data_IF_084744308434
#
_entry.id   IF_084744308434
#
_cell.length_a   1.000
_cell.length_b   1.000
_cell.length_c   1.000
_cell.angle_alpha   90.00
_cell.angle_beta   90.00
_cell.angle_gamma   90.00
#
_symmetry.space_group_name_H-M   'P 1'
#
loop_
_entity.id
_entity.type
_entity.pdbx_description
1 polymer ?
#
# COMPACT_ATOMS: atom_id res chain seq x y z
N UNK A 1 2.20 -23.48 3.94
CA UNK A 1 2.77 -22.66 4.21
C UNK A 1 2.29 -21.32 4.69
N UNK A 2 1.63 -20.66 5.55
CA UNK A 2 1.03 -19.23 5.31
C UNK A 2 2.24 -18.58 6.02
N UNK A 3 3.31 -17.68 5.48
CA UNK A 3 4.18 -17.03 5.77
C UNK A 3 3.81 -15.28 6.00
N UNK A 4 4.25 -15.44 7.86
CA UNK A 4 3.77 -13.78 8.06
C UNK A 4 4.45 -12.64 7.33
N UNK A 5 4.00 -11.45 7.26
CA UNK A 5 4.22 -10.40 6.57
C UNK A 5 5.30 -10.04 6.89
N UNK A 6 6.25 -9.79 6.12
CA UNK A 6 7.89 -9.37 6.27
C UNK A 6 8.05 -7.48 5.85
N UNK A 7 8.48 -7.19 7.39
CA UNK A 7 9.02 -6.16 7.19
C UNK A 7 10.72 -6.27 7.45
N UNK A 8 11.47 -5.57 6.23
CA UNK A 8 12.18 -5.05 6.29
C UNK A 8 13.33 -4.47 7.02
N UNK A 9 14.17 -3.95 7.66
CA UNK A 9 14.88 -2.38 8.09
C UNK A 9 15.65 -2.52 7.51
N UNK A 10 16.26 -1.30 6.68
CA UNK A 10 17.20 -1.12 6.86
C UNK A 10 18.05 0.08 7.66
N UNK A 11 19.23 0.43 7.28
CA UNK A 11 20.02 1.42 8.06
C UNK A 11 19.63 3.05 7.66
N UNK A 12 19.29 2.90 6.09
CA UNK A 12 18.61 4.29 5.60
C UNK A 12 18.52 4.23 4.41
N UNK A 13 17.53 5.59 3.47
CA UNK A 13 17.00 5.13 2.33
C UNK A 13 17.74 4.41 1.37
N UNK A 14 19.20 4.48 0.75
CA UNK A 14 19.86 4.00 0.41
C UNK A 14 20.22 2.78 0.10
N UNK A 15 20.39 2.40 1.18
CA UNK A 15 20.38 0.62 1.58
C UNK A 15 18.79 -0.23 1.27
N UNK A 16 17.84 0.31 1.98
CA UNK A 16 16.39 0.33 1.56
C UNK A 16 16.47 0.39 0.45
N UNK A 17 16.46 1.25 -0.92
CA UNK A 17 16.56 1.22 -2.05
C UNK A 17 16.93 0.00 -2.96
N UNK A 18 18.36 -0.07 -2.64
CA UNK A 18 19.22 -1.01 -2.83
C UNK A 18 18.44 -2.72 -3.09
N UNK A 19 18.22 -2.69 -1.12
CA UNK A 19 17.75 -4.10 -1.08
C UNK A 19 16.63 -4.13 -1.97
N UNK A 20 15.48 -3.66 -2.45
CA UNK A 20 14.46 -3.70 -3.21
C UNK A 20 14.95 -3.88 -4.73
N UNK A 21 15.80 -3.00 -5.38
CA UNK A 21 16.30 -3.21 -6.69
C UNK A 21 16.89 -4.81 -6.68
N UNK A 22 17.42 -4.98 -5.95
CA UNK A 22 18.40 -6.23 -6.10
C UNK A 22 17.12 -7.74 -5.54
N UNK A 23 16.19 -7.40 -4.73
CA UNK A 23 15.24 -8.18 -4.71
C UNK A 23 14.73 -8.78 -6.14
N UNK A 24 14.36 -7.32 -6.57
CA UNK A 24 13.17 -7.40 -7.90
C UNK A 24 14.61 -7.92 -9.21
N UNK A 25 15.73 -7.76 -9.09
CA UNK A 25 16.57 -8.16 -10.31
C UNK A 25 17.00 -9.68 -10.04
N UNK A 26 17.47 -10.07 -8.66
CA UNK A 26 17.77 -11.13 -8.49
C UNK A 26 19.50 -11.40 -8.06
N UNK A 27 19.97 -10.26 -7.53
CA UNK A 27 21.68 -10.53 -6.86
C UNK A 27 21.24 -10.75 -5.74
N UNK A 28 22.48 -12.16 -5.23
CA UNK A 28 22.94 -12.68 -4.36
C UNK A 28 23.10 -11.96 -3.12
N UNK A 29 22.18 -11.68 -2.04
CA UNK A 29 22.01 -10.89 -1.04
C UNK A 29 22.88 -11.78 -0.04
N UNK A 30 23.78 -11.46 -0.49
CA UNK A 30 25.05 -11.97 0.59
C UNK A 30 25.30 -10.68 1.61
N UNK A 31 24.27 -11.01 3.07
CA UNK A 31 24.95 -10.73 4.38
C UNK A 31 26.04 -11.19 4.62
N UNK A 32 27.42 -10.15 4.85
CA UNK A 32 28.80 -10.71 5.33
C UNK A 32 28.40 -11.12 6.80
N UNK A 33 28.54 -12.36 6.81
CA UNK A 33 28.81 -12.96 8.49
C UNK A 33 29.98 -13.78 8.15
N UNK A 34 30.59 -13.37 9.02
CA UNK A 34 32.52 -14.16 8.71
C UNK A 34 32.19 -15.36 10.22
N UNK A 35 32.18 -16.36 9.46
CA UNK A 35 32.09 -17.35 10.81
C UNK A 35 32.55 -18.76 9.89
N UNK A 36 33.25 -19.22 10.56
CA UNK A 36 34.50 -20.37 10.02
C UNK A 36 33.96 -21.64 9.19
N UNK A 37 34.73 -21.90 8.40
CA UNK A 37 34.90 -23.55 7.87
C UNK A 37 33.61 -24.39 7.37
N UNK A 38 32.98 -23.78 6.53
CA UNK A 38 32.52 -24.94 5.43
C UNK A 38 31.05 -24.32 4.50
N UNK A 39 32.21 -23.81 3.35
CA UNK A 39 31.20 -22.56 2.79
C UNK A 39 30.14 -23.94 1.81
N UNK A 40 28.93 -23.77 2.49
CA UNK A 40 28.03 -24.29 1.84
C UNK A 40 27.41 -23.19 1.08
N UNK A 41 27.29 -22.55 0.05
CA UNK A 41 26.69 -21.46 -1.03
C UNK A 41 25.07 -22.26 -0.80
N UNK A 42 24.12 -21.60 0.53
CA UNK A 42 22.86 -21.99 0.07
C UNK A 42 22.40 -20.58 -0.75
N UNK A 43 22.47 -21.00 -2.13
CA UNK A 43 21.91 -19.66 -2.92
C UNK A 43 20.29 -20.23 -2.81
N UNK A 44 20.21 -18.59 -1.54
CA UNK A 44 18.11 -18.84 -1.74
C UNK A 44 18.10 -17.97 -2.90
N UNK A 45 17.20 -18.52 -3.57
CA UNK A 45 16.32 -17.76 -5.11
C UNK A 45 15.72 -16.93 -4.28
N UNK A 46 16.45 -15.48 -3.54
CA UNK A 46 15.82 -14.46 -3.16
C UNK A 46 15.20 -13.14 -4.40
N UNK A 47 14.50 -13.40 -5.73
CA UNK A 47 14.51 -12.85 -6.73
C UNK A 47 13.81 -13.17 -7.96
N UNK A 48 12.83 -11.98 -8.17
CA UNK A 48 12.01 -12.50 -9.34
C UNK A 48 12.10 -12.25 -10.57
N UNK A 49 12.76 -11.46 -11.01
CA UNK A 49 12.80 -11.07 -12.81
C UNK A 49 13.51 -12.50 -13.33
N UNK A 50 14.90 -12.40 -12.81
CA UNK A 50 15.81 -13.65 -13.38
C UNK A 50 15.18 -14.52 -13.42
N UNK A 51 15.25 -15.20 -11.93
CA UNK A 51 14.43 -16.26 -11.85
C UNK A 51 12.70 -16.71 -12.18
N UNK A 52 12.25 -15.69 -12.87
CA UNK A 52 10.65 -16.01 -13.69
C UNK A 52 11.40 -16.23 -14.90
N UNK A 53 12.25 -15.95 -15.55
CA UNK A 53 13.01 -15.99 -16.94
C UNK A 53 11.93 -15.73 -17.52
N UNK A 54 11.54 -14.38 -17.75
CA UNK A 54 10.46 -14.16 -19.14
C UNK A 54 11.03 -13.86 -20.45
N UNK A 55 9.94 -14.54 -20.83
CA UNK A 55 9.60 -14.60 -22.44
C UNK A 55 9.15 -13.95 -23.15
N UNK A 56 8.41 -13.80 -24.63
CA UNK A 56 7.80 -13.08 -24.95
C UNK A 56 6.20 -13.71 -24.97
N UNK A 57 6.14 -14.88 -25.10
CA UNK A 57 4.90 -15.81 -24.02
C UNK A 57 4.51 -16.00 -22.98
N UNK A 58 5.97 -15.44 -22.37
CA UNK A 58 5.67 -15.48 -20.51
C UNK A 58 6.20 -14.22 -19.83
N UNK A 59 6.34 -12.96 -20.38
CA UNK A 59 6.29 -12.11 -19.75
C UNK A 59 6.09 -11.57 -18.45
N UNK A 60 7.04 -10.82 -17.29
CA UNK A 60 6.52 -10.54 -16.30
C UNK A 60 6.15 -9.37 -16.13
N UNK A 61 5.48 -9.21 -15.58
CA UNK A 61 4.14 -8.13 -15.09
C UNK A 61 4.40 -7.44 -13.86
N UNK A 62 5.11 -6.26 -13.64
CA UNK A 62 5.16 -5.40 -12.95
C UNK A 62 4.66 -3.67 -12.89
N UNK A 63 3.99 -4.12 -11.70
CA UNK A 63 3.09 -2.77 -11.16
C UNK A 63 4.37 -1.47 -10.65
N UNK A 64 4.09 -0.70 -10.71
CA UNK A 64 5.26 0.69 -10.86
C UNK A 64 4.76 1.71 -10.37
N UNK A 65 5.39 2.38 -9.03
CA UNK A 65 4.91 3.82 -8.18
C UNK A 65 5.90 4.88 -8.97
N UNK A 66 5.29 5.82 -8.75
CA UNK A 66 5.87 7.44 -8.55
C UNK A 66 6.81 7.87 -7.85
N UNK A 67 7.34 9.11 -7.84
CA UNK A 67 7.66 9.74 -6.41
C UNK A 67 8.95 9.58 -5.76
N UNK A 68 9.47 10.02 -5.02
CA UNK A 68 10.54 10.65 -4.28
C UNK A 68 10.72 9.16 -3.78
N UNK A 69 10.14 7.89 -3.21
CA UNK A 69 10.54 6.86 -2.38
C UNK A 69 11.23 6.42 -3.66
N UNK A 70 10.47 5.65 -4.48
CA UNK A 70 10.86 4.97 -5.69
C UNK A 70 12.25 5.60 -6.75
N UNK A 71 12.80 7.07 -6.40
CA UNK A 71 13.64 7.06 -7.32
C UNK A 71 14.92 6.05 -6.93
N UNK A 72 15.33 5.99 -5.66
CA UNK A 72 16.67 5.09 -5.55
C UNK A 72 17.04 3.79 -6.43
N UNK A 73 15.52 3.33 -6.15
CA UNK A 73 15.12 1.85 -7.01
C UNK A 73 15.71 1.80 -8.05
N UNK A 74 14.87 2.78 -8.76
CA UNK A 74 14.93 3.37 -10.71
C UNK A 74 16.36 3.31 -11.06
N UNK A 75 17.02 4.39 -9.99
CA UNK A 75 19.07 4.43 -10.71
C UNK A 75 19.37 2.91 -10.27
N UNK A 76 19.17 2.06 -8.91
CA UNK A 76 19.73 0.23 -9.33
C UNK A 76 19.64 0.03 -10.53
N UNK A 77 18.17 -0.03 -10.57
CA UNK A 77 17.56 -1.14 -11.63
C UNK A 77 17.89 -0.15 -13.23
N UNK A 78 18.31 0.79 -13.64
CA UNK A 78 19.00 1.34 -14.18
C UNK A 78 20.95 0.83 -14.75
N UNK A 79 21.21 1.04 -13.57
CA UNK A 79 22.45 0.35 -13.25
C UNK A 79 22.77 -1.06 -13.47
N UNK A 80 21.96 -1.79 -13.04
CA UNK A 80 22.30 -3.19 -13.13
C UNK A 80 21.80 -3.62 -14.48
N UNK A 81 20.93 -2.79 -15.48
CA UNK A 81 20.91 -2.75 -16.61
C UNK A 81 21.94 -2.24 -17.54
N UNK A 82 22.00 -1.48 -17.40
CA UNK A 82 23.75 -0.89 -17.89
C UNK A 82 24.96 -2.02 -17.65
N UNK A 83 25.06 -2.71 -16.91
CA UNK A 83 25.77 -3.94 -16.40
C UNK A 83 25.58 -5.13 -17.22
N UNK A 84 24.38 -4.97 -17.81
CA UNK A 84 24.09 -6.33 -18.13
C UNK A 84 23.77 -7.34 -17.84
N UNK A 85 22.95 -6.85 -16.09
CA UNK A 85 22.63 -7.81 -15.22
C UNK A 85 21.70 -8.08 -15.52
N UNK A 86 20.58 -7.63 -16.21
CA UNK A 86 19.44 -7.58 -16.12
C UNK A 86 18.79 -6.89 -17.65
N UNK A 87 17.57 -7.55 -18.04
CA UNK A 87 17.14 -7.20 -19.13
C UNK A 87 15.12 -6.75 -19.15
N UNK A 88 14.82 -6.05 -19.41
CA UNK A 88 13.78 -5.86 -19.51
C UNK A 88 12.88 -5.99 -20.49
N UNK A 89 13.23 -6.36 -21.86
CA UNK A 89 12.62 -6.49 -22.96
C UNK A 89 11.33 -6.98 -22.76
N UNK A 90 10.95 -8.26 -21.89
CA UNK A 90 10.03 -9.00 -22.08
C UNK A 90 9.47 -8.79 -20.65
N UNK A 91 9.59 -7.67 -20.24
CA UNK A 91 8.45 -7.12 -18.93
C UNK A 91 7.49 -6.39 -19.71
N UNK A 92 6.21 -6.43 -18.98
CA UNK A 92 4.78 -5.07 -19.52
C UNK A 92 4.51 -4.83 -18.10
N UNK A 93 5.03 -3.58 -17.58
CA UNK A 93 5.00 -2.45 -17.11
C UNK A 93 3.64 -1.78 -16.61
N UNK A 94 2.67 -1.56 -15.70
CA UNK A 94 1.42 -1.32 -15.21
C UNK A 94 1.81 0.09 -14.21
N UNK A 95 1.82 1.33 -14.28
CA UNK A 95 1.75 2.24 -13.43
C UNK A 95 0.61 2.63 -12.32
N UNK A 96 0.54 2.94 -11.42
CA UNK A 96 -0.23 2.89 -9.96
C UNK A 96 -1.40 3.77 -10.65
N UNK A 97 -0.89 5.38 -11.32
CA UNK A 97 -2.01 6.13 -11.65
C UNK A 97 -0.90 7.13 -12.16
N UNK A 98 -1.63 8.72 -12.92
CA UNK A 98 -1.33 9.20 -13.61
C UNK A 98 -2.49 10.65 -13.21
N UNK A 99 -2.14 12.08 -13.46
CA UNK A 99 -3.14 13.26 -12.90
C UNK A 99 -4.06 13.56 -13.90
N UNK A 100 -5.18 13.67 -13.97
CA UNK A 100 -6.06 14.20 -14.57
C UNK A 100 -5.72 15.05 -15.28
N UNK A 101 -6.08 15.61 -16.69
CA UNK A 101 -5.68 17.38 -17.20
C UNK A 101 -4.82 17.79 -17.41
N UNK A 102 -3.31 16.88 -16.96
CA UNK A 102 -2.17 17.08 -16.99
C UNK A 102 -1.44 17.16 -18.55
N UNK A 103 -1.28 18.09 -19.00
CA UNK A 103 -0.33 17.85 -20.41
C UNK A 103 0.50 16.88 -20.37
N UNK A 104 0.45 15.39 -21.31
CA UNK A 104 1.32 14.31 -20.91
C UNK A 104 3.19 14.40 -21.25
N UNK A 105 3.23 15.46 -21.48
CA UNK A 105 4.39 16.10 -21.96
C UNK A 105 4.89 17.16 -20.96
N UNK A 106 4.06 17.50 -20.35
CA UNK A 106 4.38 18.40 -18.89
C UNK A 106 5.54 17.65 -17.61
N UNK A 107 6.25 18.22 -17.18
CA UNK A 107 7.21 17.70 -16.61
C UNK A 107 6.95 16.69 -15.25
N UNK A 108 5.98 17.28 -14.66
CA UNK A 108 5.42 16.68 -13.52
C UNK A 108 4.45 15.95 -13.79
N UNK A 109 4.42 15.18 -15.11
CA UNK A 109 3.38 13.88 -15.29
C UNK A 109 3.62 13.01 -14.56
N UNK A 110 3.20 11.91 -14.42
CA UNK A 110 3.49 10.60 -14.52
C UNK A 110 3.99 9.79 -15.66
N UNK A 111 3.85 10.32 -16.47
CA UNK A 111 4.77 9.87 -17.80
C UNK A 111 5.97 10.25 -18.17
N UNK A 112 6.27 11.70 -18.17
CA UNK A 112 7.42 12.28 -17.80
C UNK A 112 8.22 12.15 -16.77
N UNK A 113 7.50 11.61 -15.72
CA UNK A 113 8.53 11.09 -14.45
C UNK A 113 8.79 9.46 -14.48
N UNK A 114 8.38 9.04 -15.55
CA UNK A 114 8.66 7.34 -15.68
C UNK A 114 10.12 7.15 -16.92
N UNK A 115 9.58 8.11 -17.95
CA UNK A 115 10.53 8.20 -18.79
C UNK A 115 11.82 9.07 -18.61
N UNK A 116 11.86 9.94 -17.71
CA UNK A 116 13.09 10.57 -17.42
C UNK A 116 13.80 9.36 -16.25
N UNK A 117 13.37 8.70 -15.41
CA UNK A 117 13.66 8.27 -13.69
C UNK A 117 14.22 7.17 -14.58
N UNK A 118 13.65 6.18 -15.40
CA UNK A 118 14.00 4.88 -16.06
C UNK A 118 13.31 4.28 -17.25
N UNK A 119 12.16 4.47 -17.74
CA UNK A 119 11.98 3.87 -19.24
C UNK A 119 12.73 4.45 -20.38
N UNK A 120 13.49 5.48 -20.52
CA UNK A 120 14.49 6.01 -21.16
C UNK A 120 16.03 5.12 -20.88
N UNK A 121 16.47 4.58 -20.42
CA UNK A 121 17.59 4.31 -19.77
C UNK A 121 17.95 2.75 -19.81
N UNK A 122 16.58 2.15 -20.42
CA UNK A 122 16.26 0.52 -19.88
C UNK A 122 15.82 0.09 -21.23
N UNK A 123 15.90 -1.52 -21.65
CA UNK A 123 15.58 -2.06 -22.76
C UNK A 123 13.84 -2.65 -22.77
N UNK A 124 13.24 -1.72 -22.10
CA UNK A 124 11.55 -2.52 -22.11
C UNK A 124 11.08 -1.74 -23.22
N UNK A 125 10.24 -2.73 -24.28
CA UNK A 125 9.18 -2.34 -25.59
C UNK A 125 8.25 -1.06 -24.89
N UNK A 126 8.37 -0.10 -25.69
CA UNK A 126 7.39 1.11 -25.50
C UNK A 126 5.37 0.70 -25.81
N UNK A 127 5.63 -0.85 -26.21
CA UNK A 127 4.46 -1.31 -26.78
C UNK A 127 3.75 -2.11 -24.57
N UNK A 128 5.11 -2.49 -23.81
CA UNK A 128 4.77 -3.20 -23.15
C UNK A 128 4.99 -1.90 -21.72
N UNK A 129 4.48 -0.52 -22.15
CA UNK A 129 4.56 0.44 -21.09
C UNK A 129 3.11 0.91 -21.03
N UNK A 130 2.53 0.53 -19.84
CA UNK A 130 1.18 1.20 -19.85
C UNK A 130 1.02 1.92 -18.84
N UNK A 131 1.09 3.19 -18.97
CA UNK A 131 0.45 4.53 -17.79
C UNK A 131 -1.02 4.40 -18.26
N UNK A 132 -2.07 4.73 -17.17
CA UNK A 132 -3.47 5.57 -17.41
C UNK A 132 -3.40 6.56 -17.57
N UNK A 133 -4.48 7.08 -19.09
CA UNK A 133 -4.40 8.48 -19.95
C UNK A 133 -5.30 9.43 -19.06
N UNK A 134 -4.79 10.33 -18.39
CA UNK A 134 -5.19 11.05 -17.88
C UNK A 134 -6.41 12.24 -18.62
N UNK A 135 -5.64 12.12 -19.75
CA UNK A 135 -6.81 13.48 -21.03
C UNK A 135 -7.55 12.13 -21.53
N UNK A 136 -8.15 11.45 -21.30
CA UNK A 136 -8.64 10.49 -22.36
C UNK A 136 -10.14 11.35 -22.12
N UNK A 137 -10.62 11.24 -23.03
CA UNK A 137 -12.39 11.19 -23.42
C UNK A 137 -13.26 11.26 -22.26
N UNK A 138 -13.34 10.05 -22.40
CA UNK A 138 -13.90 9.24 -21.14
C UNK A 138 -13.06 8.60 -20.43
N UNK A 139 -12.91 9.25 -19.13
CA UNK A 139 -11.81 8.60 -17.77
C UNK A 139 -12.26 7.30 -17.44
N UNK A 140 -13.54 6.82 -17.81
CA UNK A 140 -14.10 5.82 -16.80
C UNK A 140 -14.04 4.92 -17.70
N UNK A 141 -14.30 5.15 -19.09
CA UNK A 141 -13.78 4.00 -20.20
C UNK A 141 -12.34 3.35 -20.07
N UNK A 142 -11.62 4.76 -19.71
CA UNK A 142 -9.84 4.44 -20.11
C UNK A 142 -9.66 3.15 -18.45
N UNK A 143 -10.29 3.83 -17.46
CA UNK A 143 -10.32 2.86 -16.23
C UNK A 143 -10.54 1.54 -16.19
N UNK A 144 -11.96 1.36 -16.74
CA UNK A 144 -12.33 -0.16 -17.62
C UNK A 144 -10.94 -0.87 -18.21
N UNK A 145 -10.64 0.27 -19.17
CA UNK A 145 -9.47 -0.78 -20.24
C UNK A 145 -7.98 -1.06 -19.70
N UNK A 146 -7.98 -0.06 -18.62
CA UNK A 146 -6.74 -0.61 -17.62
C UNK A 146 -6.68 -1.86 -17.19
N UNK A 147 -7.80 -1.78 -15.97
CA UNK A 147 -8.07 -3.00 -15.49
C UNK A 147 -8.31 -4.36 -16.83
N UNK A 148 -8.79 -4.61 -18.23
CA UNK A 148 -8.78 -5.20 -18.98
C UNK A 148 -7.80 -5.95 -19.32
N UNK A 149 -6.07 -4.80 -19.49
CA UNK A 149 -5.37 -4.76 -19.87
C UNK A 149 -4.26 -5.43 -18.80
N UNK A 150 -4.53 -5.36 -17.87
CA UNK A 150 -4.22 -6.25 -16.67
C UNK A 150 -4.58 -7.30 -16.93
N UNK A 151 -5.42 -8.01 -16.98
CA UNK A 151 -6.20 -9.00 -16.92
C UNK A 151 -5.94 -10.15 -18.21
N UNK A 152 -5.98 -9.16 -19.26
CA UNK A 152 -4.99 -10.03 -20.79
C UNK A 152 -3.70 -10.24 -20.46
N UNK A 153 -2.80 -9.58 -19.50
CA UNK A 153 -1.35 -9.73 -19.06
C UNK A 153 -1.26 -10.83 -18.26
N UNK A 154 -2.42 -11.04 -17.91
CA UNK A 154 -2.26 -12.40 -16.85
C UNK A 154 -2.15 -11.86 -14.97
N UNK A 155 -2.34 -10.37 -15.15
CA UNK A 155 -2.43 -10.20 -13.06
C UNK A 155 -1.02 -9.88 -13.52
N UNK A 156 -0.80 -8.85 -12.57
CA UNK A 156 0.71 -8.38 -11.71
C UNK A 156 1.29 -9.74 -10.72
N UNK A 157 2.69 -9.78 -11.50
CA UNK A 157 3.68 -10.84 -10.64
C UNK A 157 4.15 -10.15 -9.42
N UNK A 158 4.36 -9.08 -9.53
CA UNK A 158 4.96 -7.71 -8.05
C UNK A 158 4.76 -6.61 -8.73
N UNK A 159 3.98 -5.85 -7.59
CA UNK A 159 3.10 -4.74 -7.01
C UNK A 159 3.68 -3.80 -6.33
N UNK A 160 4.94 -2.95 -7.29
CA UNK A 160 5.66 -1.69 -6.60
C UNK A 160 5.14 -0.51 -5.92
N UNK A 161 5.01 -0.08 -4.22
CA UNK A 161 3.80 0.96 -3.88
C UNK A 161 4.83 1.22 -3.39
N UNK A 162 4.56 2.67 -3.16
CA UNK A 162 4.82 3.72 -1.81
C UNK A 162 3.57 3.72 -0.53
N UNK A 163 3.64 4.77 0.05
CA UNK A 163 2.61 5.13 0.88
C UNK A 163 3.14 6.71 1.08
N UNK A 164 1.49 6.93 1.45
CA UNK A 164 1.20 8.60 1.73
C UNK A 164 1.83 8.98 2.91
N UNK A 165 2.15 10.16 3.55
CA UNK A 165 2.24 10.29 5.08
C UNK A 165 0.59 10.05 5.75
N UNK A 166 -0.30 10.41 4.89
CA UNK A 166 -1.81 9.74 5.53
C UNK A 166 -1.94 8.36 5.53
N UNK A 167 -1.42 7.65 4.45
CA UNK A 167 -1.41 5.98 4.67
C UNK A 167 -1.64 5.58 3.80
N UNK A 168 -2.16 6.29 2.53
CA UNK A 168 -2.68 6.25 1.01
C UNK A 168 -1.80 5.20 0.15
N UNK A 169 -2.37 4.13 -0.59
CA UNK A 169 -1.32 3.67 -1.56
C UNK A 169 -1.94 3.78 -3.01
N UNK A 170 -1.10 4.45 -3.88
CA UNK A 170 -1.77 5.22 -4.95
C UNK A 170 -2.46 6.58 -4.53
N UNK A 171 -3.26 7.04 -5.77
CA UNK A 171 -4.16 7.89 -5.03
C UNK A 171 -5.39 7.29 -4.10
N UNK A 172 -5.37 6.15 -3.23
CA UNK A 172 -5.96 5.46 -2.45
C UNK A 172 -6.47 6.05 -1.31
N UNK A 173 -6.86 7.62 -1.42
CA UNK A 173 -6.87 8.67 -0.08
C UNK A 173 -7.81 8.04 0.62
N UNK A 174 -7.72 8.80 2.25
CA UNK A 174 -8.63 7.83 3.38
C UNK A 174 -9.95 8.11 2.53
N UNK A 175 -10.48 6.90 3.24
CA UNK A 175 -12.40 6.91 3.12
C UNK A 175 -12.27 5.65 1.46
N UNK A 176 -11.16 5.72 0.82
CA UNK A 176 -11.31 4.72 -0.37
C UNK A 176 -11.63 3.12 -0.29
N UNK A 177 -12.45 3.23 -0.57
CA UNK A 177 -12.98 1.76 -0.48
C UNK A 177 -11.82 0.42 -0.81
N UNK A 178 -11.89 -0.81 0.11
CA UNK A 178 -10.73 -1.29 0.17
C UNK A 178 -10.88 -2.12 -0.94
N UNK A 179 -11.94 -2.63 -1.66
CA UNK A 179 -12.27 -3.58 -2.42
C UNK A 179 -12.64 -2.35 -3.83
N UNK A 180 -11.97 -1.39 -4.00
CA UNK A 180 -12.02 -0.52 -4.99
C UNK A 180 -10.92 -0.90 -6.49
N UNK A 181 -11.73 -0.39 -7.51
CA UNK A 181 -11.15 -0.88 -8.26
C UNK A 181 -10.55 0.47 -9.37
N UNK A 182 -9.72 0.58 -9.92
CA UNK A 182 -9.04 1.29 -10.87
C UNK A 182 -10.07 2.35 -11.80
N UNK A 183 -10.20 3.48 -10.92
CA UNK A 183 -11.05 5.45 -11.04
C UNK A 183 -10.96 6.29 -11.16
N UNK A 184 -11.49 7.40 -11.61
CA UNK A 184 -10.80 8.59 -11.27
C UNK A 184 -11.09 9.06 -9.86
N UNK A 185 -9.97 9.84 -9.21
CA UNK A 185 -10.02 10.46 -7.74
C UNK A 185 -10.10 11.60 -7.53
N UNK A 186 -10.87 12.41 -6.85
CA UNK A 186 -10.36 13.53 -6.56
C UNK A 186 -9.60 13.39 -5.21
N UNK A 187 -8.10 14.32 -5.45
CA UNK A 187 -7.07 14.24 -4.40
C UNK A 187 -7.70 15.36 -2.67
N UNK A 188 -6.84 14.58 -1.96
CA UNK A 188 -7.31 15.15 -0.60
C UNK A 188 -6.02 16.62 -0.77
N UNK A 189 -6.56 17.38 0.49
CA UNK A 189 -5.43 18.20 1.03
C UNK A 189 -4.39 18.40 1.14
N UNK A 190 -3.94 17.62 1.85
CA UNK A 190 -2.75 17.11 2.17
C UNK A 190 -2.14 16.10 1.05
N UNK A 191 -2.63 16.30 0.17
CA UNK A 191 -1.73 15.39 -1.04
C UNK A 191 -1.76 16.69 -1.85
N UNK A 192 -2.17 17.70 -1.96
CA UNK A 192 -2.36 18.60 -3.02
C UNK A 192 -1.24 19.41 -2.27
N UNK A 193 -1.40 19.81 -0.81
CA UNK A 193 -0.08 21.16 -0.22
C UNK A 193 0.78 19.78 -0.56
N UNK A 194 1.43 18.26 -0.48
CA UNK A 194 2.19 17.32 -0.23
C UNK A 194 3.54 17.73 -1.91
N UNK A 195 2.10 17.74 -2.82
CA UNK A 195 2.33 17.67 -4.13
C UNK A 195 3.02 19.17 -4.41
N UNK A 196 2.08 19.77 -3.88
CA UNK A 196 2.57 21.57 -4.53
C UNK A 196 3.90 21.58 -4.63
N UNK A 197 5.03 21.37 -3.98
CA UNK A 197 6.09 21.70 -4.03
C UNK A 197 6.93 21.48 -5.54
N UNK A 198 6.07 20.10 -6.30
CA UNK A 198 6.56 19.97 -7.86
C UNK A 198 6.10 21.22 -8.69
N UNK A 199 5.07 22.16 -8.31
CA UNK A 199 4.31 23.23 -9.12
C UNK A 199 4.69 24.16 -8.58
N UNK A 200 5.84 24.32 -8.43
CA UNK A 200 6.60 25.82 -7.78
C UNK A 200 5.86 26.39 -6.50
N UNK A 201 5.01 25.06 -5.82
CA UNK A 201 4.77 25.66 -4.01
C UNK A 201 3.17 26.42 -4.48
N UNK A 202 2.77 26.09 -5.75
CA UNK A 202 1.44 27.00 -5.89
C UNK A 202 0.02 25.87 -5.95
N UNK A 203 -0.41 25.92 -4.77
CA UNK A 203 -1.87 24.59 -4.73
C UNK A 203 -2.52 24.76 -5.91
N UNK A 204 -2.86 25.93 -6.50
CA UNK A 204 -3.38 26.34 -7.64
C UNK A 204 -3.48 25.14 -9.57
N UNK A 205 -2.19 25.11 -9.11
CA UNK A 205 -1.37 24.38 -10.52
C UNK A 205 -1.52 23.10 -10.21
N UNK A 206 -1.83 22.36 -9.50
CA UNK A 206 -1.98 20.57 -8.63
C UNK A 206 -3.39 20.21 -9.14
N UNK A 207 -2.92 19.96 -10.00
CA UNK A 207 -4.37 19.13 -10.66
C UNK A 207 -4.76 18.25 -9.84
N UNK A 208 -6.40 18.76 -9.37
CA UNK A 208 -7.43 18.48 -8.60
C UNK A 208 -7.64 16.80 -8.39
N UNK A 209 -7.77 15.78 -9.75
CA UNK A 209 -8.13 14.93 -10.09
C UNK A 209 -6.77 14.03 -10.87
N UNK A 210 -7.10 12.74 -10.12
CA UNK A 210 -6.37 11.43 -10.71
C UNK A 210 -6.85 10.48 -11.51
N UNK A 211 -6.31 9.70 -12.40
CA UNK A 211 -6.41 8.34 -12.20
C UNK A 211 -5.80 7.51 -11.63
N UNK A 212 -6.55 6.11 -10.89
CA UNK A 212 -5.73 5.30 -10.59
C UNK A 212 -5.76 4.28 -10.27
N UNK A 213 -5.06 3.19 -10.14
CA UNK A 213 -5.83 1.68 -9.79
C UNK A 213 -6.11 1.76 -7.87
N UNK A 214 -7.45 1.00 -7.93
CA UNK A 214 -7.93 0.60 -6.56
C UNK A 214 -7.30 -0.16 -5.92
N UNK A 215 -7.39 -0.33 -4.89
CA UNK A 215 -6.84 -0.68 -3.55
C UNK A 215 -6.99 -2.71 -4.05
N UNK A 216 -8.16 -3.04 -4.15
CA UNK A 216 -8.38 -4.41 -4.61
C UNK A 216 -7.76 -4.60 -6.05
N UNK A 217 -6.99 -3.81 -7.19
CA UNK A 217 -6.36 -4.13 -8.05
C UNK A 217 -5.28 -4.40 -7.76
N UNK A 218 -4.59 -3.31 -6.84
CA UNK A 218 -2.90 -3.57 -6.03
C UNK A 218 -3.32 -5.27 -5.52
N UNK A 219 -4.13 -5.78 -4.24
CA UNK A 219 -4.02 -6.46 -3.67
C UNK A 219 -4.27 -8.07 -4.56
N UNK A 220 -4.73 -7.83 -5.52
CA UNK A 220 -4.51 -8.91 -6.59
C UNK A 220 -3.76 -9.54 -7.33
N UNK A 221 -2.58 -8.67 -7.21
CA UNK A 221 -0.73 -9.08 -7.54
C UNK A 221 -0.69 -9.86 -7.27
N UNK A 222 0.31 -10.65 -7.30
CA UNK A 222 1.19 -12.20 -6.65
C UNK A 222 1.75 -11.44 -5.92
N UNK A 223 2.29 -10.56 -5.87
CA UNK A 223 3.42 -10.21 -4.63
C UNK A 223 2.89 -8.35 -4.64
N UNK A 224 3.06 -8.08 -3.48
CA UNK A 224 3.14 -6.44 -3.41
C UNK A 224 4.44 -6.02 -2.36
N UNK A 225 5.39 -5.52 -2.69
CA UNK A 225 5.81 -4.53 -2.18
C UNK A 225 6.30 -3.22 -2.20
N UNK A 226 6.53 -2.66 -0.77
CA UNK A 226 6.31 -1.14 -0.18
C UNK A 226 7.26 -0.65 -0.22
N UNK A 227 7.71 0.46 -0.54
CA UNK A 227 8.96 1.08 0.00
C UNK A 227 8.68 1.97 0.81
N UNK A 228 8.91 2.29 2.33
CA UNK A 228 8.62 3.45 3.45
C UNK A 228 10.09 4.09 3.52
N UNK A 229 10.07 5.00 3.22
CA UNK A 229 11.23 5.37 4.25
C UNK A 229 11.34 7.20 4.58
N UNK A 230 11.48 7.41 5.45
CA UNK A 230 11.80 8.83 6.21
C UNK A 230 11.12 8.80 7.19
N UNK A 231 11.34 10.57 8.56
CA UNK A 231 10.42 9.94 9.63
C UNK A 231 9.06 10.45 9.56
N UNK A 232 8.59 11.43 8.35
CA UNK A 232 7.74 11.64 7.58
C UNK A 232 6.88 10.67 7.58
N UNK A 233 6.97 9.13 7.37
CA UNK A 233 5.96 8.46 7.29
C UNK A 233 6.28 7.25 8.81
N UNK A 234 6.66 7.83 9.71
CA UNK A 234 6.73 6.56 10.75
C UNK A 234 5.17 6.65 11.08
N UNK A 235 4.39 7.82 11.05
CA UNK A 235 2.83 7.42 11.54
C UNK A 235 1.88 6.78 10.49
N UNK A 236 2.08 6.46 9.50
CA UNK A 236 1.48 5.82 8.48
C UNK A 236 2.27 4.44 8.60
N UNK A 237 3.24 3.78 8.80
CA UNK A 237 3.95 2.96 9.50
C UNK A 237 2.87 2.47 10.27
N UNK A 238 2.87 3.06 10.95
CA UNK A 238 2.34 2.72 12.64
C UNK A 238 0.91 1.76 12.47
N UNK A 239 0.34 3.04 11.84
CA UNK A 239 -1.07 2.70 11.74
C UNK A 239 -1.19 1.76 10.78
N UNK A 240 -0.68 1.11 9.59
CA UNK A 240 -0.80 0.39 8.49
C UNK A 240 -0.42 -1.02 8.96
N UNK A 241 0.39 -1.44 10.10
CA UNK A 241 1.39 -2.12 10.38
C UNK A 241 0.56 -2.71 12.16
N UNK A 242 0.64 -2.35 12.99
CA UNK A 242 0.21 -2.30 14.24
C UNK A 242 -1.03 -2.13 14.63
N UNK A 243 -1.53 -1.27 13.42
CA UNK A 243 -3.33 -0.85 13.73
C UNK A 243 -4.24 -1.78 13.02
N UNK A 244 -5.70 -2.08 12.67
CA UNK A 244 -5.96 -2.75 12.22
C UNK A 244 -5.97 -2.60 10.92
N UNK A 245 -7.02 -3.19 9.86
CA UNK A 245 -7.47 -2.65 8.72
C UNK A 245 -8.60 -1.70 8.95
N UNK A 246 -7.88 -0.76 8.03
CA UNK A 246 -8.76 0.49 8.10
C UNK A 246 -8.94 1.27 6.70
N UNK A 247 -9.98 2.11 6.48
CA UNK A 247 -10.37 2.35 4.92
C UNK A 247 -9.16 4.05 4.91
N UNK A 248 -9.40 4.57 6.07
CA UNK A 248 -8.63 5.61 6.41
C UNK A 248 -6.96 5.46 6.11
N UNK A 249 -6.64 4.60 6.51
CA UNK A 249 -5.18 3.80 6.18
C UNK A 249 -4.96 2.86 4.99
N UNK A 250 -5.12 3.01 3.77
CA UNK A 250 -5.56 1.78 2.61
C UNK A 250 -4.47 1.07 2.72
N UNK A 251 -3.18 1.61 2.92
CA UNK A 251 -2.15 0.67 2.87
C UNK A 251 -2.41 -0.68 4.10
N UNK A 252 -2.83 -0.17 5.47
CA UNK A 252 -3.43 -1.31 6.31
C UNK A 252 -4.33 -2.56 5.05
N UNK A 253 -4.76 -2.23 4.42
CA UNK A 253 -5.35 -3.59 3.25
C UNK A 253 -4.33 -4.72 2.96
N UNK A 254 -3.00 -4.38 2.95
CA UNK A 254 -1.71 -5.42 3.21
C UNK A 254 -1.99 -6.22 4.07
N UNK A 255 -2.18 -6.17 4.99
CA UNK A 255 -2.34 -7.04 6.18
C UNK A 255 -3.31 -8.19 5.89
N UNK A 256 -4.11 -8.25 4.50
CA UNK A 256 -5.22 -9.23 4.02
C UNK A 256 -4.32 -9.92 2.81
N UNK A 257 -3.75 -9.27 2.39
CA UNK A 257 -2.56 -10.11 1.31
C UNK A 257 -1.47 -10.98 1.64
N UNK A 258 -1.86 -12.44 1.06
CA UNK A 258 -0.64 -13.12 1.34
C UNK A 258 0.31 -13.22 1.46
N UNK A 259 1.01 -12.36 0.07
CA UNK A 259 2.20 -12.18 -0.09
C UNK A 259 2.74 -10.75 -0.13
N UNK A 260 3.26 -9.91 0.93
CA UNK A 260 3.35 -8.57 1.35
C UNK A 260 4.52 -8.52 1.87
N UNK A 261 5.36 -7.60 1.52
CA UNK A 261 6.46 -7.40 1.58
C UNK A 261 6.92 -5.36 2.11
N UNK A 262 7.16 -5.07 3.11
CA UNK A 262 7.05 -3.81 3.53
C UNK A 262 8.85 -3.51 3.78
N UNK A 263 9.73 -2.53 3.23
CA UNK A 263 11.11 -2.45 2.92
C UNK A 263 11.01 -1.01 3.61
N UNK A 264 11.61 -0.93 4.74
CA UNK A 264 11.88 0.57 5.20
C UNK A 264 13.12 1.06 5.94
N UNK A 265 13.55 2.44 6.13
CA UNK A 265 14.74 2.78 6.40
C UNK A 265 14.34 2.75 8.33
N UNK A 266 15.57 3.12 8.88
CA UNK A 266 15.30 3.08 10.34
C UNK A 266 14.45 4.37 10.65
N UNK A 267 14.55 5.83 10.04
CA UNK A 267 13.83 6.66 10.21
C UNK A 267 12.44 6.24 10.56
N UNK A 268 11.28 5.60 9.66
CA UNK A 268 10.53 5.06 9.28
C UNK A 268 9.47 4.60 10.34
N UNK A 269 10.71 3.66 10.85
CA UNK A 269 10.03 2.80 12.31
C UNK A 269 10.25 3.52 13.66
N UNK A 270 10.32 4.81 13.48
CA UNK A 270 10.34 5.78 14.88
C UNK A 270 8.86 5.75 15.90
N UNK A 271 7.54 5.52 15.30
CA UNK A 271 6.44 5.40 15.95
C UNK A 271 6.07 3.74 15.92
N UNK A 272 6.75 2.70 15.76
CA UNK A 272 6.71 1.60 15.99
C UNK A 272 7.01 1.05 17.35
N UNK A 273 6.34 0.22 17.47
CA UNK A 273 7.01 -0.90 19.23
C UNK A 273 8.10 -1.03 18.80
N UNK A 274 9.19 -0.76 19.74
CA UNK A 274 10.13 -1.47 19.83
C UNK A 274 10.37 -2.98 20.17
N UNK A 275 9.24 -3.56 20.55
CA UNK A 275 9.01 -5.16 20.57
C UNK A 275 9.12 -5.41 18.51
N UNK A 276 8.06 -4.93 18.41
CA UNK A 276 7.80 -5.23 17.02
C UNK A 276 8.60 -5.03 16.10
N UNK A 277 9.61 -4.12 16.38
CA UNK A 277 11.26 -3.71 15.65
C UNK A 277 11.80 -4.78 15.61
N UNK A 278 12.08 -5.43 16.64
CA UNK A 278 12.69 -6.27 17.33
C UNK A 278 12.75 -7.71 16.85
N UNK A 279 11.29 -8.00 16.67
CA UNK A 279 10.53 -9.08 16.10
C UNK A 279 11.07 -9.66 14.38
N UNK A 280 10.65 -8.39 14.03
CA UNK A 280 11.11 -8.53 12.58
C UNK A 280 12.32 -8.51 12.01
N UNK A 281 13.39 -7.69 13.15
CA UNK A 281 14.70 -8.34 12.60
C UNK A 281 15.24 -9.26 13.00
N UNK A 282 14.51 -9.88 14.05
CA UNK A 282 15.10 -11.27 14.34
C UNK A 282 14.30 -12.17 13.17
N UNK A 283 13.31 -12.21 12.68
CA UNK A 283 12.86 -13.38 11.95
C UNK A 283 13.15 -12.99 10.31
N UNK A 284 14.00 -11.44 9.98
CA UNK A 284 14.77 -11.46 8.93
C UNK A 284 15.82 -12.14 9.06
N UNK A 285 16.63 -12.54 10.50
CA UNK A 285 17.95 -12.73 10.10
C UNK A 285 18.05 -14.05 10.54
N UNK A 286 16.85 -14.53 10.99
CA UNK A 286 16.38 -16.20 11.27
C UNK A 286 15.94 -17.30 9.91
N UNK A 287 15.69 -16.27 9.03
CA UNK A 287 14.63 -16.60 7.97
C UNK A 287 16.22 -16.68 6.80
N UNK A 288 17.41 -15.20 6.95
CA UNK A 288 18.30 -15.50 6.39
C UNK A 288 19.24 -16.93 6.53
N UNK A 289 19.68 -16.99 7.85
CA UNK A 289 20.41 -18.10 8.00
C UNK A 289 20.15 -19.19 7.64
N UNK A 290 18.68 -19.57 8.20
CA UNK A 290 18.14 -20.68 7.06
C UNK A 290 18.29 -21.09 5.75
N UNK A 291 18.17 -19.98 5.21
CA UNK A 291 17.55 -19.87 3.95
C UNK A 291 16.18 -19.83 3.52
N UNK A 292 15.60 -19.67 4.46
CA UNK A 292 14.05 -19.53 4.07
C UNK A 292 13.97 -18.23 3.39
N UNK A 293 13.71 -17.89 2.39
CA UNK A 293 13.02 -17.02 1.41
C UNK A 293 11.33 -16.83 1.21
N UNK A 294 10.73 -15.82 0.54
CA UNK A 294 9.43 -15.43 0.46
C UNK A 294 8.70 -16.65 -0.67
N UNK A 295 7.70 -17.74 -0.46
CA UNK A 295 7.38 -18.69 -0.87
C UNK A 295 6.19 -18.20 -1.87
N UNK A 296 6.52 -18.34 -3.19
CA UNK A 296 5.38 -17.87 -3.74
C UNK A 296 4.57 -18.77 -4.27
N UNK A 297 3.46 -18.42 -5.54
CA UNK A 297 2.80 -19.71 -5.65
C UNK A 297 3.37 -20.73 -6.71
N UNK A 298 3.73 -21.48 -7.12
CA UNK A 298 4.41 -22.39 -8.01
C UNK A 298 4.09 -22.09 -9.73
N UNK A 299 4.94 -21.70 -10.05
CA UNK A 299 5.06 -21.32 -11.55
C UNK A 299 3.81 -21.64 -12.44
N UNK A 300 3.71 -23.04 -12.12
CA UNK A 300 2.33 -24.02 -12.45
C UNK A 300 1.26 -23.42 -12.15
N UNK A 301 1.11 -22.84 -10.88
CA UNK A 301 -0.20 -22.38 -10.56
C UNK A 301 -0.74 -21.23 -11.25
N UNK A 302 0.14 -20.35 -11.32
CA UNK A 302 0.39 -19.23 -12.47
C UNK A 302 -0.30 -19.04 -13.41
N UNK A 303 0.87 -20.12 -14.39
CA UNK A 303 0.17 -19.95 -15.97
C UNK A 303 -0.87 -20.54 -15.91
N UNK A 304 -1.46 -21.35 -15.27
CA UNK A 304 -3.11 -21.96 -15.30
C UNK A 304 -3.68 -21.04 -15.09
N UNK A 305 -3.60 -20.09 -14.01
CA UNK A 305 -4.79 -18.91 -13.84
C UNK A 305 -4.58 -17.95 -14.86
N UNK A 306 -3.87 -17.60 -15.74
CA UNK A 306 -3.38 -16.26 -16.18
C UNK A 306 -4.16 -16.95 -18.18
N UNK A 307 -3.69 -18.65 -18.15
CA UNK A 307 -4.64 -19.29 -19.12
C UNK A 307 -5.91 -19.13 -19.13
N UNK A 308 -6.60 -19.11 -17.80
CA UNK A 308 -8.12 -19.33 -17.20
C UNK A 308 -8.33 -17.76 -17.63
N UNK A 309 -7.94 -17.09 -17.28
CA UNK A 309 -8.22 -15.74 -17.35
C UNK A 309 -8.47 -15.20 -18.67
N UNK A 310 -7.45 -15.59 -19.46
CA UNK A 310 -7.40 -15.32 -21.08
C UNK A 310 -8.44 -16.18 -21.73
N UNK A 311 -8.31 -17.05 -21.31
CA UNK A 311 -10.06 -18.27 -22.15
C UNK A 311 -11.15 -17.37 -21.85
N UNK A 312 -11.54 -17.33 -19.96
CA UNK A 312 -12.97 -16.09 -20.07
C UNK A 312 -12.88 -15.04 -20.57
N UNK A 313 -11.66 -14.31 -20.78
CA UNK A 313 -12.20 -12.73 -21.52
C UNK A 313 -12.31 -13.12 -23.45
N UNK A 314 -11.81 -13.98 -24.18
CA UNK A 314 -11.90 -14.55 -25.14
C UNK A 314 -13.20 -15.30 -25.21
N UNK A 315 -13.89 -15.92 -24.26
CA UNK A 315 -15.00 -16.29 -24.76
C UNK A 315 -16.09 -15.13 -24.98
N UNK A 316 -16.87 -15.66 -25.85
CA UNK A 316 -18.18 -14.78 -26.18
C UNK A 316 -19.14 -14.09 -25.52
N UNK A 317 -18.90 -12.71 -25.18
CA UNK A 317 -20.24 -12.27 -24.12
C UNK A 317 -21.42 -12.10 -24.59
N UNK A 318 -22.12 -13.25 -23.59
CA UNK A 318 -23.91 -13.10 -23.79
C UNK A 318 -24.54 -11.53 -23.44
N UNK A 319 -24.51 -11.38 -24.47
CA UNK A 319 -25.13 -9.50 -25.17
C UNK A 319 -26.20 -9.33 -23.39
N UNK A 320 -25.97 -8.28 -22.84
CA UNK A 320 -26.74 -8.00 -21.87
C UNK A 320 -28.27 -7.46 -22.50
N UNK A 321 -29.04 -7.32 -21.61
CA UNK A 321 -30.16 -6.83 -22.36
C UNK A 321 -30.17 -5.34 -22.97
N UNK A 322 -30.62 -5.28 -23.93
CA UNK A 322 -30.60 -3.61 -24.89
C UNK A 322 -30.97 -2.68 -24.18
N UNK A 323 -30.26 -1.51 -24.16
CA UNK A 323 -30.46 -0.42 -24.19
C UNK A 323 -31.46 0.02 -23.61
N UNK A 324 -31.21 0.49 -22.28
CA UNK A 324 -32.53 1.74 -21.50
C UNK A 324 -31.28 2.98 -21.63
N UNK A 325 -32.08 4.11 -21.95
CA UNK A 325 -31.00 5.12 -22.07
C UNK A 325 -30.99 5.67 -20.65
N UNK A 326 -29.32 6.16 -21.18
CA UNK A 326 -28.57 6.56 -19.67
C UNK A 326 -28.89 8.15 -19.87
N UNK A 327 -30.33 8.29 -19.41
CA UNK A 327 -30.57 9.89 -18.96
C UNK A 327 -29.61 9.93 -17.40
N UNK A 328 -28.12 10.50 -17.42
CA UNK A 328 -27.81 11.45 -16.30
C UNK A 328 -29.05 11.87 -15.91
N UNK A 329 -29.46 12.01 -13.90
CA UNK A 329 -29.90 12.87 -13.42
C UNK A 329 -28.73 13.06 -12.44
N UNK A 330 -27.74 13.65 -12.51
CA UNK A 330 -27.15 14.82 -11.44
C UNK A 330 -29.03 15.80 -11.20
N UNK A 331 -29.57 15.24 -10.38
CA UNK A 331 -30.50 15.59 -9.05
C UNK A 331 -29.85 16.90 -8.43
N UNK A 332 -30.38 18.04 -9.29
CA UNK A 332 -30.10 19.48 -8.52
C UNK A 332 -31.03 19.59 -6.96
N UNK A 333 -30.36 20.63 -5.87
CA UNK A 333 -30.74 20.16 -4.49
C UNK A 333 -32.10 20.90 -4.59
N UNK A 334 -33.01 19.92 -4.36
CA UNK A 334 -34.30 21.07 -4.36
C UNK A 334 -34.57 21.25 -3.14
N UNK A 335 -34.50 22.51 -2.93
CA UNK A 335 -35.33 23.40 -1.71
C UNK A 335 -36.68 23.24 -1.68
N UNK A 336 -37.22 22.58 -1.03
CA UNK A 336 -38.46 22.26 -0.64
C UNK A 336 -38.61 21.36 0.46
N UNK A 337 -39.30 21.68 1.40
CA UNK A 337 -39.58 20.73 2.96
C UNK A 337 -41.31 20.10 2.59
N UNK A 338 -41.53 18.84 2.29
CA UNK A 338 -42.85 18.38 3.19
C UNK A 338 -42.44 17.49 4.19
N UNK A 339 -42.61 17.91 5.47
CA UNK A 339 -42.72 17.22 6.91
C UNK A 339 -42.21 15.93 6.81
N UNK A 340 -41.30 15.21 6.52
CA UNK A 340 -41.12 13.44 7.36
C UNK A 340 -41.00 13.51 8.66
N UNK A 341 -42.33 13.30 9.29
CA UNK A 341 -42.28 12.89 10.52
C UNK A 341 -41.07 11.80 11.10
N UNK A 342 -40.29 12.04 11.70
CA UNK A 342 -39.40 10.63 12.43
C UNK A 342 -40.35 10.32 13.17
N UNK A 343 -39.71 8.58 13.53
CA UNK A 343 -40.36 8.16 14.43
C UNK A 343 -39.93 8.58 15.54
N UNK A 344 -40.12 9.14 16.66
CA UNK A 344 -39.63 9.91 17.94
C UNK A 344 -38.88 8.67 18.54
N UNK A 345 -37.25 8.48 18.42
CA UNK A 345 -36.12 8.10 19.30
C UNK A 345 -36.97 8.38 20.49
N UNK A 346 -37.21 6.54 21.35
CA UNK A 346 -36.98 6.67 22.78
C UNK A 346 -35.82 7.29 23.40
N UNK A 347 -36.10 8.50 24.73
CA UNK A 347 -35.11 8.87 25.61
C UNK A 347 -34.81 8.11 26.11
N UNK A 348 -33.27 8.69 26.02
CA UNK A 348 -32.30 7.63 26.59
C UNK A 348 -32.27 8.15 28.05
N UNK A 349 -32.83 7.64 28.60
CA UNK A 349 -33.01 7.45 30.33
C UNK A 349 -31.45 6.90 30.59
N UNK A 350 -30.51 8.03 31.79
CA UNK A 350 -29.36 7.44 32.30
C UNK A 350 -29.68 6.16 32.95
N UNK A 351 -29.49 4.95 32.62
CA UNK A 351 -28.96 3.64 33.51
C UNK A 351 -28.29 3.89 34.58
N UNK A 352 -28.56 4.10 35.78
CA UNK A 352 -27.22 4.24 37.10
C UNK A 352 -27.35 2.73 37.32
N UNK A 353 -26.36 2.11 37.31
CA UNK A 353 -26.11 1.15 37.84
C UNK A 353 -26.55 0.51 39.14
N UNK A 354 -27.31 1.17 40.04
CA UNK A 354 -27.80 1.41 41.42
C UNK A 354 -29.08 0.51 41.24
N UNK A 355 -30.20 0.48 40.32
CA UNK A 355 -31.35 0.33 40.47
C UNK A 355 -31.36 -1.43 39.80
N UNK A 356 -30.23 -2.39 39.82
CA UNK A 356 -30.00 -3.69 39.32
C UNK A 356 -29.47 -4.48 40.87
N UNK A 357 -29.44 -4.07 41.59
CA UNK A 357 -29.17 -4.75 42.53
C UNK A 357 -30.62 -5.06 43.56
N UNK A 358 -30.76 -6.40 43.59
CA UNK A 358 -32.25 -6.90 44.58
C UNK A 358 -31.71 -6.56 46.06
N UNK A 359 -32.44 -6.22 46.92
CA UNK A 359 -32.22 -6.04 48.05
C UNK A 359 -32.18 -7.31 48.68
N UNK A 360 -31.12 -7.93 49.01
CA UNK A 360 -30.52 -9.16 49.91
C UNK A 360 -31.56 -8.85 51.19
N UNK A 361 -31.50 -10.23 52.14
CA UNK A 361 -32.75 -10.06 53.00
C UNK A 361 -32.28 -9.90 54.44
N UNK A 362 -32.67 -9.43 54.62
CA UNK A 362 -32.63 -9.00 56.48
C UNK A 362 -32.35 -10.27 57.08
N UNK A 363 -30.70 -10.46 57.26
CA UNK A 363 -30.63 -10.80 58.69
C UNK A 363 -29.49 -11.95 58.47
N UNK A 364 -28.21 -11.76 58.80
CA UNK A 364 -27.47 -12.30 59.34
C UNK A 364 -26.22 -11.61 60.09
N UNK A 365 -25.20 -12.63 61.05
CA UNK A 365 -25.45 -11.71 61.98
C UNK A 365 -23.40 -11.44 61.57
N UNK A 366 -23.27 -9.64 62.20
CA UNK A 366 -21.66 -9.65 62.38
C UNK A 366 -20.41 -10.56 62.97
N UNK A 367 -19.27 -10.32 61.73
CA UNK A 367 -18.23 -10.98 62.31
C UNK A 367 -17.28 -9.74 61.72
N UNK A 368 -15.83 -9.26 63.02
CA UNK A 368 -15.48 -8.29 63.04
C UNK A 368 -14.35 -8.13 62.24
N UNK A 369 -13.58 -6.89 61.54
CA UNK A 369 -12.47 -6.47 61.38
C UNK A 369 -11.27 -6.45 59.93
N UNK A 370 -11.40 -5.47 59.66
CA UNK A 370 -9.97 -4.35 59.04
C UNK A 370 -10.79 -3.61 58.43
N UNK A 371 -9.81 -2.14 59.34
CA UNK A 371 -10.18 -0.73 58.60
C UNK A 371 -9.53 -0.98 57.11
N UNK A 372 -9.80 -0.07 56.60
CA UNK A 372 -9.19 0.36 55.44
C UNK A 372 -9.35 1.87 55.55
N UNK A 373 -8.23 2.88 55.56
CA UNK A 373 -8.16 4.49 55.47
C UNK A 373 -7.83 4.71 53.93
N UNK A 374 -9.24 5.78 53.48
CA UNK A 374 -8.96 6.27 52.74
C UNK A 374 -8.21 7.52 52.91
N UNK A 375 -7.22 7.75 51.98
CA UNK A 375 -6.34 8.45 51.57
C UNK A 375 -7.09 9.99 50.67
N UNK A 376 -7.04 11.09 50.61
CA UNK A 376 -8.09 12.38 49.78
C UNK A 376 -6.98 12.43 48.88
N UNK A 377 -7.52 12.10 47.10
CA UNK A 377 -6.61 12.43 46.01
C UNK A 377 -6.79 14.14 46.10
N UNK A 378 -5.45 14.80 45.61
CA UNK A 378 -4.67 16.03 45.56
C UNK A 378 -4.79 16.27 43.79
N UNK A 379 -5.31 17.45 43.06
CA UNK A 379 -5.03 17.83 42.32
C UNK A 379 -4.00 18.21 41.61
N UNK A 380 -3.50 17.94 40.29
CA UNK A 380 -2.41 17.91 39.90
C UNK A 380 -2.57 19.39 38.65
N UNK A 381 -2.60 20.52 39.80
CA UNK A 381 -2.18 21.89 39.29
C UNK A 381 -2.01 22.73 40.63
N UNK A 382 -0.34 22.74 40.88
CA UNK A 382 0.47 23.91 41.13
C UNK A 382 1.91 23.28 41.74
N UNK A 383 2.71 23.18 40.85
CA UNK A 383 3.70 22.83 41.03
C UNK A 383 4.52 23.62 40.17
N UNK A 384 5.00 24.86 39.82
CA UNK A 384 6.17 25.67 39.43
C UNK A 384 6.73 26.95 40.82
N UNK A 385 8.12 26.49 41.07
CA UNK A 385 8.26 27.02 41.84
C UNK A 385 8.75 26.63 43.03
N UNK A 386 10.01 26.09 43.38
CA UNK A 386 10.72 25.77 44.61
C UNK A 386 12.10 24.85 44.21
N UNK A 387 13.05 25.39 43.34
CA UNK A 387 14.38 25.12 43.43
C UNK A 387 15.76 26.34 43.33
N UNK A 388 15.72 26.26 45.29
CA UNK A 388 16.90 27.38 45.54
C UNK A 388 16.93 27.01 46.89
N UNK A 389 17.89 25.90 47.30
CA UNK A 389 18.47 25.74 48.99
C UNK A 389 19.46 24.53 48.75
#
# INVERSE_FOLDING_TARGET
MHQSRRLIIRDDKHSAAKYLADYIICMNLTSNLQESNSSLTITTKKARIKTFAPTPSKPFVIGLPTGSSPEGIYKHLVAAHKRGEISFRNVITFNMDEYVGIPREHPESYHSFMYQHFFSHVDVDPANINILNGNAEDLEEECIAYEEKIKRAGGIELFMGGIGPDGHIAFNEPGSSLASRTRVKTLAYDTILANSRFFGNDLNKVPKMALTVGVQTVLEAREVVTIITGPHKALALQKCIEGGVNHMWTLSSLQLHPHAMIVVDEDATLELQVKTVKYFKSIEQVASSQGFGQSLPSEELVLKKRDSVREKLDSPRTSPPSSASKNFFLSPLSTDTPGLSRPITPELVPDSMHTRVEEEPKDVPALDGLETKELPLVNMHERVDSAQA
#
